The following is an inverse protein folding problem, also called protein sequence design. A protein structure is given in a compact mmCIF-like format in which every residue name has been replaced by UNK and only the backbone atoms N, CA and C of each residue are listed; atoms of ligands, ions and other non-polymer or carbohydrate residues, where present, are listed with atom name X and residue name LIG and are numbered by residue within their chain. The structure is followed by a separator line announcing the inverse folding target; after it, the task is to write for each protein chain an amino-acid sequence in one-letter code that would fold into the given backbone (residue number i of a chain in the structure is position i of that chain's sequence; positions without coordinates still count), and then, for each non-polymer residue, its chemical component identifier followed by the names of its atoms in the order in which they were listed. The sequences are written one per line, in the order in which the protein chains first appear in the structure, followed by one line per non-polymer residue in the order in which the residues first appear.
data_IF_422446595486
#
_entry.id   IF_422446595486
#
_cell.length_a   1.000
_cell.length_b   1.000
_cell.length_c   1.000
_cell.angle_alpha   90.00
_cell.angle_beta   90.00
_cell.angle_gamma   90.00
#
_symmetry.space_group_name_H-M   'P 1'
#
loop_
_entity.id
_entity.type
_entity.pdbx_description
1 polymer ?
#
# COMPACT_ATOMS: atom_id res chain seq x y z
N UNK A 1 -0.63 -19.03 10.15
CA UNK A 1 0.90 -18.89 9.98
C UNK A 1 1.26 -17.64 9.34
N UNK A 2 2.26 -16.93 9.51
CA UNK A 2 3.26 -15.97 9.26
C UNK A 2 4.46 -16.67 8.76
N UNK A 3 4.65 -15.92 7.40
CA UNK A 3 5.80 -15.81 6.82
C UNK A 3 6.31 -14.70 6.36
N UNK A 4 7.61 -14.54 6.75
CA UNK A 4 8.18 -13.31 6.15
C UNK A 4 8.99 -13.62 4.91
N UNK A 5 8.82 -11.98 4.01
CA UNK A 5 8.71 -12.20 2.83
C UNK A 5 10.05 -11.42 2.67
N UNK A 6 10.91 -12.22 1.78
CA UNK A 6 12.37 -11.73 1.47
C UNK A 6 12.67 -11.06 0.34
N UNK A 7 12.90 -9.76 0.49
CA UNK A 7 12.76 -8.73 -1.13
C UNK A 7 13.96 -9.17 -1.35
N UNK A 8 14.58 -8.59 -2.66
CA UNK A 8 15.39 -8.52 -3.07
C UNK A 8 15.96 -7.36 -2.94
N UNK A 9 17.60 -6.87 -3.18
CA UNK A 9 18.23 -5.35 -2.80
C UNK A 9 17.59 -4.94 -3.64
N UNK A 10 17.34 -4.73 -4.93
CA UNK A 10 16.87 -3.61 -5.83
C UNK A 10 15.71 -3.29 -5.32
N UNK A 11 14.62 -4.43 -4.82
CA UNK A 11 13.07 -4.03 -4.56
C UNK A 11 13.32 -2.66 -2.88
N UNK A 12 14.61 -3.19 -2.11
CA UNK A 12 14.28 -2.57 -1.18
C UNK A 12 14.85 -0.64 -1.08
N UNK A 13 16.31 -1.26 -2.15
CA UNK A 13 16.39 -0.06 -2.51
C UNK A 13 15.37 1.10 -3.52
N UNK A 14 14.90 0.72 -4.49
CA UNK A 14 13.45 1.38 -5.03
C UNK A 14 12.68 1.92 -3.71
N UNK A 15 12.27 1.12 -3.15
CA UNK A 15 11.30 1.76 -1.74
C UNK A 15 11.87 3.22 -0.70
N UNK A 16 12.63 2.08 -0.52
CA UNK A 16 13.97 3.38 0.41
C UNK A 16 13.92 4.72 -0.73
N UNK A 17 14.44 4.66 -1.81
CA UNK A 17 14.54 5.48 -2.95
C UNK A 17 13.05 6.19 -2.73
N UNK A 18 12.33 6.05 -3.25
CA UNK A 18 10.85 6.62 -3.19
C UNK A 18 10.33 7.45 -1.99
N UNK A 19 10.57 6.41 -0.85
CA UNK A 19 10.44 7.43 0.51
C UNK A 19 11.38 8.80 0.42
N UNK A 20 12.79 8.83 -0.29
CA UNK A 20 13.45 10.18 0.10
C UNK A 20 12.70 11.12 -1.17
N UNK A 21 12.14 10.61 -2.41
CA UNK A 21 11.46 11.50 -3.38
C UNK A 21 10.34 11.77 -2.38
N UNK A 22 9.45 11.40 -1.69
CA UNK A 22 8.21 11.76 -1.28
C UNK A 22 8.92 12.55 -0.13
N UNK A 23 9.76 12.22 0.70
CA UNK A 23 10.21 12.90 1.36
C UNK A 23 10.82 14.57 1.15
N UNK A 24 11.29 14.58 0.32
CA UNK A 24 11.97 15.98 -0.90
C UNK A 24 10.91 16.77 -1.08
N UNK A 25 9.64 16.11 -1.36
CA UNK A 25 8.58 17.21 -1.93
C UNK A 25 7.79 17.52 -0.64
N UNK A 26 7.92 17.18 0.41
CA UNK A 26 6.92 18.17 1.38
C UNK A 26 7.61 19.25 1.70
N UNK A 27 9.25 19.79 0.98
CA UNK A 27 9.33 20.78 1.81
C UNK A 27 10.44 21.09 3.06
N UNK A 28 11.52 21.63 2.95
CA UNK A 28 11.56 22.08 4.72
C UNK A 28 10.82 22.86 5.17
N UNK A 29 9.44 22.94 5.27
CA UNK A 29 8.28 24.01 6.10
C UNK A 29 8.57 23.68 7.42
N UNK A 30 9.29 25.44 8.21
CA UNK A 30 8.70 25.32 9.46
C UNK A 30 7.80 25.22 9.70
N UNK A 31 7.51 24.19 10.97
CA UNK A 31 5.69 24.32 11.62
C UNK A 31 5.43 23.10 11.90
N UNK A 32 5.95 22.83 13.15
CA UNK A 32 5.29 21.72 13.96
C UNK A 32 5.10 20.25 13.48
N UNK A 33 5.95 19.59 13.86
CA UNK A 33 6.11 18.16 14.71
C UNK A 33 5.68 17.01 13.41
N UNK A 34 6.21 16.90 12.01
CA UNK A 34 5.95 15.74 11.14
C UNK A 34 7.43 15.36 10.45
N UNK A 35 8.39 15.06 10.99
CA UNK A 35 9.76 14.83 10.43
C UNK A 35 10.15 13.75 10.85
N UNK A 36 9.46 12.63 11.87
CA UNK A 36 9.76 11.14 12.33
C UNK A 36 9.18 9.86 11.40
N UNK A 37 9.53 9.66 10.10
CA UNK A 37 8.91 8.54 9.54
C UNK A 37 7.14 8.14 9.56
N UNK A 38 6.22 9.16 9.76
CA UNK A 38 5.34 9.52 10.12
C UNK A 38 4.42 8.47 8.57
N UNK A 39 4.76 8.96 7.69
CA UNK A 39 4.07 8.60 6.35
C UNK A 39 4.21 7.18 5.88
N UNK A 40 5.20 6.33 6.86
CA UNK A 40 5.21 5.43 6.46
C UNK A 40 4.07 4.63 7.18
N UNK A 41 3.72 3.37 7.02
CA UNK A 41 2.00 3.13 7.90
C UNK A 41 2.02 1.48 7.29
N UNK A 42 1.96 0.81 8.61
CA UNK A 42 1.76 -1.23 7.88
C UNK A 42 0.39 -0.70 7.44
N UNK A 43 0.16 -1.72 6.17
CA UNK A 43 -1.22 -2.04 5.70
C UNK A 43 -1.39 -3.44 5.15
N UNK A 44 -2.30 -3.60 5.23
CA UNK A 44 -3.03 -4.84 4.68
C UNK A 44 -3.00 -4.62 3.24
N UNK A 45 -2.59 -5.80 2.27
CA UNK A 45 -2.99 -6.45 0.99
C UNK A 45 -3.78 -7.87 1.16
N UNK A 46 -4.45 -8.01 0.46
CA UNK A 46 -5.45 -9.05 0.00
C UNK A 46 -4.63 -9.75 -1.30
N UNK A 47 -4.49 -11.16 -0.66
CA UNK A 47 -3.59 -11.51 -2.09
C UNK A 47 -4.65 -12.85 -2.66
N UNK A 48 -5.40 -12.93 -4.10
CA UNK A 48 -6.09 -13.50 -4.31
C UNK A 48 -6.37 -15.47 -3.86
N UNK A 49 -7.21 -15.96 -4.06
CA UNK A 49 -7.47 -17.65 -3.61
C UNK A 49 -6.56 -18.08 -3.88
N UNK A 50 -6.15 -18.96 -3.01
CA UNK A 50 -4.84 -19.76 -3.26
C UNK A 50 -5.21 -21.67 -4.51
N UNK A 51 -5.98 -21.16 -4.81
CA UNK A 51 -6.58 -22.48 -5.45
C UNK A 51 -6.33 -22.09 -7.00
N UNK A 52 -5.57 -21.41 -7.73
CA UNK A 52 -5.17 -21.48 -9.02
C UNK A 52 -3.56 -19.75 -8.65
N UNK A 53 -3.49 -19.10 -8.29
CA UNK A 53 -2.41 -18.50 -8.44
C UNK A 53 -0.76 -18.78 -7.06
N UNK A 54 -0.80 -20.05 -7.45
CA UNK A 54 0.27 -20.64 -7.12
C UNK A 54 1.30 -20.69 -8.01
N UNK A 55 0.87 -21.03 -9.56
CA UNK A 55 1.97 -21.25 -10.66
C UNK A 55 1.87 -19.78 -11.09
N UNK A 56 1.06 -18.98 -11.05
CA UNK A 56 1.17 -17.50 -11.54
C UNK A 56 2.19 -16.68 -9.94
N UNK A 57 3.44 -16.57 -9.80
CA UNK A 57 4.00 -15.64 -9.14
C UNK A 57 4.26 -14.60 -10.16
N UNK A 58 3.34 -13.92 -10.71
CA UNK A 58 2.68 -13.25 -11.52
C UNK A 58 1.38 -12.18 -10.62
N UNK A 59 0.98 -12.75 -10.01
CA UNK A 59 -0.07 -11.79 -8.73
C UNK A 59 0.68 -10.90 -7.97
N UNK A 60 2.12 -11.53 -7.74
CA UNK A 60 2.99 -10.34 -7.00
C UNK A 60 3.50 -9.73 -8.34
N UNK A 61 3.07 -9.95 -9.57
CA UNK A 61 3.61 -8.82 -10.74
C UNK A 61 3.02 -7.58 -11.28
N UNK A 62 1.76 -8.02 -10.31
CA UNK A 62 0.42 -6.68 -10.45
C UNK A 62 1.10 -5.24 -10.57
N UNK A 63 2.17 -5.48 -9.46
CA UNK A 63 2.74 -4.02 -9.43
C UNK A 63 3.61 -3.63 -10.45
N UNK A 64 3.44 -4.78 -11.83
CA UNK A 64 4.72 -4.01 -12.41
C UNK A 64 3.67 -3.24 -14.25
N UNK A 65 2.28 -3.33 -13.86
CA UNK A 65 1.69 -2.68 -14.73
C UNK A 65 1.18 -1.60 -14.95
N UNK A 66 1.40 -0.46 -15.92
CA UNK A 66 1.38 0.65 -16.02
C UNK A 66 -0.42 1.15 -15.55
N UNK A 67 -0.50 1.96 -14.55
CA UNK A 67 -2.02 2.33 -13.86
C UNK A 67 -2.78 1.50 -13.27
N UNK A 68 -2.02 0.49 -12.43
CA UNK A 68 -2.91 -0.02 -11.18
C UNK A 68 -2.63 0.36 -10.05
N UNK A 69 -3.85 1.00 -9.41
CA UNK A 69 -4.10 1.60 -7.94
C UNK A 69 -4.16 0.66 -7.17
N UNK A 70 -3.34 0.58 -6.10
CA UNK A 70 -3.10 -0.58 -5.53
C UNK A 70 -3.93 -0.01 -3.87
N UNK A 71 -5.00 -0.97 -3.77
CA UNK A 71 -6.04 -0.85 -2.01
C UNK A 71 -4.99 -1.18 -1.27
N UNK A 72 -5.03 -0.85 -0.25
CA UNK A 72 -4.28 -1.30 1.01
C UNK A 72 -5.44 -0.65 2.22
N UNK A 73 -5.98 -2.08 3.26
CA UNK A 73 -6.37 -1.92 4.27
C UNK A 73 -5.69 -1.61 5.93
N UNK A 74 -6.29 -0.44 7.09
CA UNK A 74 -5.81 -0.46 7.78
C UNK A 74 -6.25 -1.66 8.73
N UNK A 75 -6.69 -2.68 8.13
CA UNK A 75 -7.21 -3.45 9.30
C UNK A 75 -7.62 -4.60 8.66
N UNK A 76 -7.16 -5.77 8.87
CA UNK A 76 -7.58 -7.53 8.35
C UNK A 76 -8.98 -7.85 8.18
N UNK A 77 -9.51 -7.56 9.37
CA UNK A 77 -10.68 -7.31 9.09
C UNK A 77 -11.82 -6.56 7.52
N UNK A 78 -11.31 -5.25 7.75
CA UNK A 78 -11.89 -4.88 6.06
C UNK A 78 -11.10 -5.67 5.16
N UNK A 79 -9.66 -5.69 5.59
CA UNK A 79 -9.37 -6.49 3.95
C UNK A 79 -10.09 -7.65 3.52
N UNK A 80 -10.12 -8.60 4.67
CA UNK A 80 -10.81 -9.73 4.72
C UNK A 80 -12.12 -10.05 3.86
N UNK A 81 -12.92 -8.73 4.34
CA UNK A 81 -14.25 -8.46 3.77
C UNK A 81 -14.49 -8.23 2.42
N UNK A 82 -12.97 -7.29 2.01
CA UNK A 82 -12.93 -6.56 0.50
C UNK A 82 -12.81 -8.14 -0.69
N UNK A 83 -12.07 -9.10 0.13
CA UNK A 83 -12.18 -10.08 -0.56
C UNK A 83 -13.24 -11.30 -0.66
N UNK A 84 -14.56 -10.86 -0.09
CA UNK A 84 -15.55 -11.22 -0.33
C UNK A 84 -15.87 -12.78 0.45
N UNK A 85 -16.74 -13.41 1.05
CA UNK A 85 -16.87 -14.35 2.23
C UNK A 85 -16.50 -16.04 1.87
N UNK A 86 -15.94 -16.00 0.93
CA UNK A 86 -15.98 -17.73 0.58
C UNK A 86 -15.03 -18.40 1.43
N UNK A 87 -15.16 -19.44 1.50
CA UNK A 87 -15.27 -20.80 2.30
C UNK A 87 -13.46 -21.07 1.93
N UNK A 88 -12.52 -21.81 2.72
CA UNK A 88 -11.46 -21.75 2.77
C UNK A 88 -9.84 -21.23 3.56
N UNK A 89 -8.89 -21.90 3.25
CA UNK A 89 -7.59 -21.54 3.52
C UNK A 89 -7.37 -19.69 2.43
N UNK A 90 -7.29 -18.59 3.22
CA UNK A 90 -6.81 -17.52 2.77
C UNK A 90 -5.36 -16.88 2.85
N UNK A 91 -5.11 -16.01 2.12
CA UNK A 91 -3.65 -15.45 1.72
C UNK A 91 -3.72 -13.83 2.50
N UNK A 92 -3.22 -13.07 3.16
CA UNK A 92 -3.10 -11.71 2.76
C UNK A 92 -1.69 -10.98 3.77
N UNK A 93 -0.91 -10.13 2.31
CA UNK A 93 0.09 -9.64 3.18
C UNK A 93 -0.30 -7.79 3.78
N UNK A 94 1.20 -8.40 5.10
CA UNK A 94 1.22 -7.33 5.69
C UNK A 94 2.29 -6.37 4.89
N UNK A 95 1.97 -4.94 4.61
CA UNK A 95 3.03 -4.12 3.72
C UNK A 95 3.50 -2.81 4.59
N UNK A 96 4.89 -2.95 4.42
CA UNK A 96 4.95 -1.47 4.78
C UNK A 96 5.18 -0.49 3.71
N UNK A 97 3.96 1.05 3.83
CA UNK A 97 3.56 1.59 2.87
C UNK A 97 3.20 3.37 2.98
N UNK A 98 4.31 3.46 1.96
CA UNK A 98 4.59 5.21 1.99
C UNK A 98 3.35 5.27 1.47
N UNK A 99 2.34 6.36 2.69
CA UNK A 99 1.36 7.11 2.45
C UNK A 99 1.34 8.19 1.47
N UNK A 100 2.67 8.82 1.60
CA UNK A 100 2.53 10.46 0.60
C UNK A 100 1.64 11.43 1.32
N UNK A 101 1.86 12.24 0.45
CA UNK A 101 0.54 13.37 0.36
C UNK A 101 -0.64 12.90 0.10
N UNK A 102 -2.07 12.70 1.17
CA UNK A 102 -3.03 11.79 1.16
C UNK A 102 -4.26 12.71 0.50
N UNK A 103 -4.79 12.23 -0.68
CA UNK A 103 -6.10 12.97 -0.59
C UNK A 103 -7.22 12.44 -0.24
N UNK A 104 -8.40 13.10 0.78
CA UNK A 104 -9.48 12.46 1.21
C UNK A 104 -10.61 12.46 0.09
N UNK A 105 -10.80 11.51 -0.24
CA UNK A 105 -11.99 11.04 -1.24
C UNK A 105 -13.49 11.95 -1.48
N UNK A 106 -13.54 12.96 -0.39
CA UNK A 106 -14.43 14.23 0.13
C UNK A 106 -14.83 15.16 -0.86
N UNK A 107 -13.00 15.60 -0.76
CA UNK A 107 -12.62 16.95 -1.18
C UNK A 107 -11.94 17.00 -2.72
N UNK A 108 -13.17 16.96 -3.55
CA UNK A 108 -13.01 16.99 -4.80
C UNK A 108 -12.91 18.26 -5.46
N UNK A 109 -12.76 18.91 -4.47
CA UNK A 109 -13.01 20.71 -4.40
C UNK A 109 -11.24 20.82 -4.30
N UNK A 110 -10.68 20.32 -3.64
CA UNK A 110 -8.71 20.38 -4.25
C UNK A 110 -8.19 19.77 -5.23
N UNK A 111 -8.92 19.26 -6.18
CA UNK A 111 -8.32 19.25 -7.70
C UNK A 111 -8.02 20.70 -8.53
N UNK A 112 -8.75 21.62 -7.80
CA UNK A 112 -8.30 22.97 -8.64
C UNK A 112 -7.50 23.94 -8.25
N UNK A 113 -6.52 23.25 -7.09
CA UNK A 113 -5.81 24.42 -6.78
C UNK A 113 -4.37 23.94 -7.15
N UNK A 114 -3.88 24.57 -8.08
CA UNK A 114 -2.52 24.10 -8.92
C UNK A 114 -0.86 23.67 -8.33
N UNK A 115 -0.59 22.98 -8.72
CA UNK A 115 0.97 22.23 -8.40
C UNK A 115 1.13 21.50 -8.15
N UNK A 116 0.29 20.57 -6.70
CA UNK A 116 0.81 19.50 -5.79
C UNK A 116 -0.15 18.39 -5.98
N UNK A 117 0.73 17.41 -6.77
CA UNK A 117 0.09 15.89 -6.62
C UNK A 117 0.42 15.30 -5.57
N UNK A 118 -1.05 14.39 -5.49
CA UNK A 118 -1.18 13.70 -4.17
C UNK A 118 -0.08 12.33 -4.83
N UNK A 119 0.21 11.53 -3.69
CA UNK A 119 0.66 10.51 -3.70
C UNK A 119 -0.11 9.03 -3.18
N UNK A 120 -1.40 9.24 -2.95
CA UNK A 120 -2.32 8.26 -2.19
C UNK A 120 -3.51 8.73 -2.10
N UNK A 121 -5.06 8.73 -2.21
CA UNK A 121 -6.06 8.53 -1.71
C UNK A 121 -6.74 8.19 -0.08
N UNK A 122 -6.98 8.35 0.14
CA UNK A 122 -8.48 7.72 1.33
C UNK A 122 -9.50 7.41 1.28
N UNK A 123 -10.08 6.23 1.15
CA UNK A 123 -11.14 6.12 1.09
C UNK A 123 -11.76 6.17 2.90
N UNK A 124 -12.98 5.89 2.46
CA UNK A 124 -13.97 5.91 3.66
C UNK A 124 -13.97 4.94 4.97
N UNK A 125 -13.39 3.21 4.56
CA UNK A 125 -13.77 2.63 5.25
C UNK A 125 -12.29 1.89 5.36
N UNK A 126 -11.26 2.73 5.84
CA UNK A 126 -9.83 2.69 5.78
C UNK A 126 -8.61 2.13 5.13
N UNK A 127 -9.54 2.38 3.74
CA UNK A 127 -8.48 2.14 2.53
C UNK A 127 -8.02 3.15 2.40
N UNK A 128 -6.35 3.03 1.57
CA UNK A 128 -5.38 4.11 1.25
C UNK A 128 -5.20 3.01 -0.63
N UNK A 129 -5.26 4.32 -1.15
CA UNK A 129 -5.06 3.72 -2.60
C UNK A 129 -3.94 4.35 -3.04
N UNK A 130 -2.41 3.92 -3.48
CA UNK A 130 -1.50 4.39 -3.60
C UNK A 130 -1.28 3.85 -5.58
N UNK A 131 -0.32 5.31 -5.88
CA UNK A 131 -0.89 4.88 -7.12
C UNK A 131 0.93 4.63 -8.25
N UNK A 132 2.13 4.85 -7.31
CA UNK A 132 3.44 4.04 -7.36
C UNK A 132 3.62 2.70 -6.46
N UNK A 133 3.74 1.81 -7.39
CA UNK A 133 4.44 0.56 -6.65
C UNK A 133 5.63 0.72 -5.51
N UNK A 134 6.21 1.55 -6.35
CA UNK A 134 7.65 1.78 -5.03
C UNK A 134 7.03 1.89 -3.89
N UNK A 135 6.07 2.60 -3.69
CA UNK A 135 5.05 2.59 -2.19
C UNK A 135 4.99 1.75 -1.64
N UNK A 136 5.34 0.57 -1.66
CA UNK A 136 4.65 -0.63 -1.38
C UNK A 136 5.59 -1.62 -1.38
N UNK A 137 5.94 -2.09 0.47
CA UNK A 137 7.08 -3.42 0.49
C UNK A 137 6.28 -4.42 1.30
N UNK A 138 6.10 -5.75 0.57
CA UNK A 138 5.59 -6.45 1.05
C UNK A 138 6.74 -7.24 2.36
N UNK A 139 6.04 -7.45 3.66
CA UNK A 139 6.69 -7.70 5.01
C UNK A 139 6.88 -9.23 5.15
N UNK A 140 5.19 -9.21 5.43
CA UNK A 140 4.93 -10.61 5.80
C UNK A 140 3.58 -11.34 5.09
N UNK A 141 3.65 -12.73 4.67
CA UNK A 141 2.56 -13.14 4.36
C UNK A 141 1.89 -14.38 5.13
N UNK A 142 0.73 -13.90 5.40
CA UNK A 142 -0.21 -14.65 6.41
C UNK A 142 -1.13 -14.94 5.69
N UNK A 143 -1.01 -16.50 6.37
CA UNK A 143 -1.86 -17.69 5.44
C UNK A 143 -3.31 -18.26 6.79
N UNK A 144 -4.11 -17.82 6.80
CA UNK A 144 -5.47 -17.93 7.77
C UNK A 144 -6.55 -18.96 7.23
N UNK A 145 -7.37 -19.29 8.15
CA UNK A 145 -8.66 -19.89 7.88
C UNK A 145 -9.59 -18.37 8.49
N UNK A 146 -10.30 -17.91 7.93
CA UNK A 146 -11.74 -17.15 8.61
C UNK A 146 -12.06 -17.96 9.37
#
# INVERSE_FOLDING_TARGET
MVLKVNNPPRTVTRFEEYRHVVKCRVGSGDGGRCLADGNEVMRFYCVGPTAGAIYDMSGLCEFSGKNRTICTYSGSGRAHESFGGGKGRRAMLVCRVIAGRVCKRLGVESFLEGRVGFDSVSGDNGELFVFDSRAVLPCFLIIYKP
#
